data_IF_060893452676
#
_entry.id   IF_060893452676
#
_cell.length_a   1.000
_cell.length_b   1.000
_cell.length_c   1.000
_cell.angle_alpha   90.00
_cell.angle_beta   90.00
_cell.angle_gamma   90.00
#
_symmetry.space_group_name_H-M   'P 1'
#
loop_
_entity.id
_entity.type
_entity.pdbx_description
1 polymer ?
#
# COMPACT_ATOMS: atom_id res chain seq x y z
N UNK A 1 -28.29 10.54 -16.59
CA UNK A 1 -27.28 11.31 -16.51
C UNK A 1 -27.76 12.08 -14.90
N UNK A 2 -27.23 11.53 -14.16
CA UNK A 2 -26.77 11.76 -12.99
C UNK A 2 -25.40 11.15 -12.47
N UNK A 3 -23.94 11.23 -13.19
CA UNK A 3 -22.68 11.43 -12.43
C UNK A 3 -22.47 12.45 -11.33
N UNK A 4 -22.50 11.82 -10.03
CA UNK A 4 -22.42 12.27 -9.06
C UNK A 4 -21.00 12.82 -8.85
N UNK A 5 -21.13 14.07 -7.69
CA UNK A 5 -20.28 15.06 -7.28
C UNK A 5 -19.22 14.66 -6.22
N UNK A 6 -19.70 13.36 -6.47
CA UNK A 6 -18.10 12.14 -5.80
C UNK A 6 -17.22 12.16 -6.44
N UNK A 7 -17.46 11.60 -8.00
CA UNK A 7 -16.41 11.30 -9.01
C UNK A 7 -15.59 12.19 -9.37
N UNK A 8 -16.30 13.44 -9.16
CA UNK A 8 -15.54 14.77 -9.54
C UNK A 8 -14.02 15.10 -8.32
N UNK A 9 -14.99 14.65 -7.28
CA UNK A 9 -13.55 14.97 -5.72
C UNK A 9 -12.84 14.10 -6.40
N UNK A 10 -12.98 12.68 -6.54
CA UNK A 10 -12.09 11.91 -6.38
C UNK A 10 -10.77 12.03 -7.76
N UNK A 11 -11.13 12.68 -8.91
CA UNK A 11 -10.58 12.88 -10.21
C UNK A 11 -9.31 13.99 -8.93
N UNK A 12 -9.94 15.20 -9.24
CA UNK A 12 -9.28 15.99 -8.46
C UNK A 12 -8.23 15.83 -6.95
N UNK A 13 -8.83 14.89 -6.48
CA UNK A 13 -7.68 14.26 -5.27
C UNK A 13 -6.83 13.46 -5.85
N UNK A 14 -6.92 12.66 -7.12
CA UNK A 14 -5.97 11.94 -7.75
C UNK A 14 -4.78 12.92 -8.04
N UNK A 15 -4.92 14.09 -9.01
CA UNK A 15 -4.20 15.21 -9.71
C UNK A 15 -3.51 15.78 -8.45
N UNK A 16 -4.17 16.23 -7.21
CA UNK A 16 -3.86 16.56 -6.26
C UNK A 16 -2.41 15.97 -5.83
N UNK A 17 -2.90 14.26 -5.75
CA UNK A 17 -1.36 13.43 -5.31
C UNK A 17 -0.60 13.08 -6.55
N UNK A 18 -0.81 13.87 -7.26
CA UNK A 18 0.28 13.34 -8.45
C UNK A 18 1.35 14.25 -8.90
N UNK A 19 1.15 16.13 -8.63
CA UNK A 19 2.02 16.84 -9.17
C UNK A 19 1.86 17.47 -7.22
N UNK A 20 1.13 17.47 -6.63
CA UNK A 20 1.59 17.42 -5.22
C UNK A 20 1.28 18.33 -5.06
N UNK A 21 1.30 19.63 -3.82
CA UNK A 21 1.23 21.16 -3.67
C UNK A 21 2.52 21.02 -2.49
N UNK A 22 2.22 22.57 -1.52
CA UNK A 22 3.05 22.59 -1.01
C UNK A 22 3.11 21.90 0.17
N UNK A 23 2.14 21.89 0.89
CA UNK A 23 1.37 20.76 1.64
C UNK A 23 2.17 19.55 2.03
N UNK A 24 2.05 18.84 0.16
CA UNK A 24 2.23 17.60 0.19
C UNK A 24 2.99 17.05 -1.02
N UNK A 25 4.37 16.74 -1.10
CA UNK A 25 4.76 15.99 -1.73
C UNK A 25 4.02 14.57 -3.05
N UNK A 26 4.40 14.92 -3.89
CA UNK A 26 3.65 14.02 -5.12
C UNK A 26 3.82 12.41 -4.75
N UNK A 27 3.02 11.57 -4.68
CA UNK A 27 2.75 10.09 -4.72
C UNK A 27 3.12 9.62 -6.13
N UNK A 28 3.85 8.43 -5.45
CA UNK A 28 3.50 7.13 -6.52
C UNK A 28 2.52 6.64 -6.93
N UNK A 29 2.28 5.96 -8.28
CA UNK A 29 0.94 5.45 -8.76
C UNK A 29 0.42 4.10 -7.65
N UNK A 30 0.99 3.53 -6.81
CA UNK A 30 0.26 2.76 -5.84
C UNK A 30 0.10 3.09 -4.95
N UNK A 31 0.70 4.00 -4.63
CA UNK A 31 0.28 5.01 -3.16
C UNK A 31 -0.75 6.11 -3.57
N UNK A 32 -1.21 6.30 -5.04
CA UNK A 32 -2.44 7.27 -4.74
C UNK A 32 -4.12 6.03 -5.33
N UNK A 33 -3.18 4.77 -5.88
CA UNK A 33 -4.45 3.89 -5.92
C UNK A 33 -4.78 3.66 -4.72
N UNK A 34 -4.06 3.47 -3.59
CA UNK A 34 -4.24 2.81 -2.28
C UNK A 34 -5.33 4.07 -1.30
N UNK A 35 -4.32 5.18 -1.95
CA UNK A 35 -5.78 6.72 -0.91
C UNK A 35 -6.60 6.89 -1.52
N UNK A 36 -6.83 6.68 -2.90
CA UNK A 36 -8.41 6.89 -3.88
C UNK A 36 -9.35 6.05 -3.66
N UNK A 37 -8.41 4.25 -3.54
CA UNK A 37 -9.73 3.40 -2.72
C UNK A 37 -10.12 3.71 -1.16
N UNK A 38 -8.85 4.43 -0.51
CA UNK A 38 -9.60 4.63 0.60
C UNK A 38 -10.79 5.78 1.12
N UNK A 39 -10.04 6.75 0.54
CA UNK A 39 -11.52 7.99 0.24
C UNK A 39 -12.94 7.44 -0.06
N UNK A 40 -12.62 6.71 -1.47
CA UNK A 40 -13.83 6.20 -1.94
C UNK A 40 -14.50 5.07 -0.67
N UNK A 41 -13.94 4.21 -0.08
CA UNK A 41 -14.63 3.79 0.94
C UNK A 41 -15.19 4.75 2.27
N UNK A 42 -14.41 5.78 2.35
CA UNK A 42 -15.07 6.33 3.24
C UNK A 42 -15.79 7.63 2.88
N UNK A 43 -15.85 7.93 1.24
CA UNK A 43 -17.37 8.95 1.15
C UNK A 43 -18.33 7.58 1.09
N UNK A 44 -18.39 6.46 0.89
CA UNK A 44 -19.36 5.64 0.91
C UNK A 44 -19.85 5.43 2.40
N UNK A 45 -18.89 5.34 3.60
CA UNK A 45 -19.59 5.59 4.99
C UNK A 45 -19.69 6.36 4.97
N UNK A 46 -19.53 7.75 4.59
CA UNK A 46 -20.33 9.07 4.75
C UNK A 46 -21.95 9.30 4.49
N UNK A 47 -22.12 8.34 3.64
CA UNK A 47 -23.28 8.70 2.65
C UNK A 47 -24.51 9.90 2.60
N UNK A 48 -22.94 10.29 2.15
CA UNK A 48 -23.43 11.70 1.64
C UNK A 48 -23.53 12.80 2.99
N UNK A 49 -23.11 12.72 4.00
CA UNK A 49 -22.52 13.60 5.21
C UNK A 49 -21.30 14.39 5.15
N UNK A 50 -21.02 15.38 5.78
CA UNK A 50 -19.96 15.91 5.77
C UNK A 50 -18.84 15.32 5.92
N UNK A 51 -17.99 15.56 5.93
CA UNK A 51 -16.75 15.12 6.15
C UNK A 51 -16.10 15.39 7.53
N UNK A 52 -16.01 15.24 8.57
CA UNK A 52 -15.69 15.72 10.23
C UNK A 52 -14.98 14.84 10.51
N UNK A 53 -14.02 15.32 11.32
CA UNK A 53 -12.51 14.52 12.32
C UNK A 53 -13.46 13.35 12.94
N UNK A 54 -14.69 13.25 13.67
CA UNK A 54 -15.59 12.82 14.34
C UNK A 54 -15.78 11.24 13.39
N UNK A 55 -16.55 12.11 12.26
CA UNK A 55 -16.51 10.69 11.26
C UNK A 55 -15.99 9.82 10.40
N UNK A 56 -14.54 10.50 10.56
CA UNK A 56 -13.21 9.88 10.66
C UNK A 56 -13.32 8.84 11.82
N UNK A 57 -12.93 9.56 12.93
CA UNK A 57 -12.96 8.69 14.30
C UNK A 57 -13.52 7.68 14.10
N UNK A 58 -14.84 7.24 13.77
CA UNK A 58 -15.88 6.27 13.73
C UNK A 58 -15.90 5.45 12.39
N UNK A 59 -15.14 5.89 11.16
CA UNK A 59 -14.52 5.11 10.09
C UNK A 59 -13.22 4.25 10.52
N UNK A 60 -12.85 4.45 11.22
CA UNK A 60 -11.72 4.23 12.02
C UNK A 60 -11.34 2.87 12.73
N UNK A 61 -13.12 3.29 13.66
CA UNK A 61 -13.25 2.19 14.72
C UNK A 61 -14.36 1.11 13.95
N UNK A 62 -15.22 1.16 13.16
CA UNK A 62 -15.53 0.12 11.75
C UNK A 62 -14.60 -0.43 11.29
N UNK A 63 -13.49 -0.06 11.07
CA UNK A 63 -12.24 -1.13 10.37
C UNK A 63 -11.22 -1.60 11.27
N UNK A 64 -11.30 -1.48 12.56
CA UNK A 64 -11.22 -2.08 13.54
C UNK A 64 -11.91 -3.22 13.72
N UNK A 65 -13.80 -3.42 14.36
CA UNK A 65 -14.40 -3.68 14.09
C UNK A 65 -14.56 -5.20 13.03
N UNK A 66 -14.16 -4.58 11.62
CA UNK A 66 -13.92 -5.64 10.88
C UNK A 66 -12.28 -6.66 10.61
N UNK A 67 -11.65 -6.32 11.64
CA UNK A 67 -10.28 -6.90 11.39
C UNK A 67 -9.49 -6.58 10.81
N UNK A 68 -9.10 -5.13 10.30
CA UNK A 68 -8.51 -4.88 9.82
C UNK A 68 -7.00 -4.74 10.33
N UNK A 69 -5.99 -4.90 10.21
CA UNK A 69 -4.46 -4.86 9.85
C UNK A 69 -4.43 -3.39 10.75
N UNK A 70 -3.76 -3.28 12.30
CA UNK A 70 -3.24 -2.01 12.50
C UNK A 70 -2.24 -1.05 11.39
N UNK A 71 -1.46 -2.11 10.60
CA UNK A 71 -0.80 -1.08 9.03
C UNK A 71 -1.85 -0.64 8.02
N UNK A 72 -2.77 -1.60 8.01
CA UNK A 72 -3.68 -1.15 6.92
C UNK A 72 -4.37 0.40 7.66
N UNK A 73 -4.93 0.14 8.71
CA UNK A 73 -5.38 1.00 9.65
C UNK A 73 -4.82 2.34 9.27
N UNK A 74 -3.54 1.90 9.81
CA UNK A 74 -2.71 3.88 9.44
C UNK A 74 -2.36 4.09 7.77
N UNK A 75 -2.59 2.97 7.56
CA UNK A 75 -2.75 3.61 5.46
C UNK A 75 -3.76 4.31 5.37
N UNK A 76 -4.78 3.59 5.87
CA UNK A 76 -6.42 4.48 5.98
C UNK A 76 -6.23 5.92 6.52
N UNK A 77 -5.95 6.27 7.78
CA UNK A 77 -5.33 7.28 8.25
C UNK A 77 -4.60 8.36 7.60
N UNK A 78 -3.58 8.01 6.99
CA UNK A 78 -2.72 8.67 6.06
C UNK A 78 -3.44 8.72 5.04
N UNK A 79 -4.17 8.07 3.85
CA UNK A 79 -5.01 8.40 3.24
C UNK A 79 -5.78 9.83 3.35
N UNK A 80 -6.39 9.70 4.41
CA UNK A 80 -7.63 11.03 5.04
C UNK A 80 -6.92 11.77 5.48
N UNK A 81 -6.01 11.61 6.21
CA UNK A 81 -4.98 13.21 6.49
C UNK A 81 -4.40 13.99 5.09
N UNK A 82 -4.24 12.86 3.82
CA UNK A 82 -4.13 13.84 2.96
C UNK A 82 -5.55 14.41 2.37
N UNK A 83 -6.45 13.43 2.35
CA UNK A 83 -7.97 14.12 1.81
C UNK A 83 -8.05 15.18 2.32
N UNK A 84 -7.65 15.29 4.00
CA UNK A 84 -8.44 16.53 4.33
C UNK A 84 -7.62 17.93 4.34
N UNK A 85 -6.35 17.34 3.81
CA UNK A 85 -5.25 18.96 3.59
C UNK A 85 -5.47 19.44 2.02
N UNK A 86 -5.91 17.91 0.93
CA UNK A 86 -6.91 18.30 -0.03
C UNK A 86 -8.17 19.42 0.04
N UNK A 87 -8.74 18.82 1.00
CA UNK A 87 -9.84 19.78 0.99
C UNK A 87 -9.94 21.04 1.74
N UNK A 88 -9.13 21.17 2.67
CA UNK A 88 -8.47 22.34 3.04
C UNK A 88 -7.80 23.43 1.94
N UNK A 89 -7.37 22.84 0.93
CA UNK A 89 -6.42 23.36 0.05
C UNK A 89 -7.50 23.86 -1.22
N UNK A 90 -8.60 23.14 -1.18
CA UNK A 90 -9.57 23.50 -2.26
C UNK A 90 -10.48 24.60 -1.84
N UNK A 91 -10.48 24.93 -0.78
CA UNK A 91 -11.04 26.23 0.52
C UNK A 91 -12.67 25.49 0.03
N UNK A 92 -13.03 24.00 0.05
CA UNK A 92 -14.04 23.91 0.46
C UNK A 92 -15.19 23.69 1.57
N UNK A 93 -14.18 23.59 2.67
CA UNK A 93 -14.50 23.86 3.74
C UNK A 93 -13.34 23.90 4.84
N UNK A 94 -13.79 24.79 6.01
CA UNK A 94 -12.67 25.46 7.08
C UNK A 94 -12.31 23.69 7.98
N UNK A 95 -11.74 23.23 7.65
CA UNK A 95 -11.67 21.89 7.65
C UNK A 95 -10.77 21.69 8.92
N UNK A 96 -10.80 21.43 9.91
CA UNK A 96 -9.63 21.07 11.33
C UNK A 96 -8.88 19.81 11.08
N UNK A 97 -7.93 20.38 10.90
CA UNK A 97 -6.53 19.29 10.42
C UNK A 97 -6.84 18.03 11.28
N UNK A 98 -7.30 16.86 10.82
CA UNK A 98 -7.27 15.52 11.50
C UNK A 98 -5.63 15.24 12.48
N UNK A 99 -6.33 15.60 13.78
CA UNK A 99 -5.42 15.27 14.99
C UNK A 99 -5.92 13.61 15.40
N UNK A 100 -5.64 12.99 14.63
CA UNK A 100 -5.79 11.68 14.84
C UNK A 100 -3.59 10.88 14.78
N UNK A 101 -3.71 10.34 15.84
CA UNK A 101 -2.40 9.22 16.23
C UNK A 101 -2.88 7.80 15.32
N UNK A 102 -1.94 7.33 14.78
CA UNK A 102 -1.79 6.30 14.01
C UNK A 102 -2.00 5.21 15.29
N UNK A 103 -2.35 3.92 15.02
CA UNK A 103 -2.29 2.88 16.07
C UNK A 103 -0.79 2.30 15.99
N UNK A 104 -0.57 1.22 17.34
CA UNK A 104 0.81 1.31 17.23
C UNK A 104 1.04 -0.69 16.16
N UNK A 105 1.59 -0.16 15.33
CA UNK A 105 1.94 -0.96 14.40
C UNK A 105 3.08 -2.33 14.91
N UNK A 106 2.84 -3.45 15.00
CA UNK A 106 3.84 -4.56 15.52
C UNK A 106 5.33 -4.51 14.89
N UNK A 107 6.52 -4.16 15.06
CA UNK A 107 7.83 -4.23 13.93
C UNK A 107 7.65 -5.13 13.93
N UNK A 108 8.03 -5.62 12.05
CA UNK A 108 8.15 -6.79 11.40
C UNK A 108 9.93 -6.36 11.40
N UNK A 109 10.20 -7.56 11.77
CA UNK A 109 12.09 -7.68 11.74
C UNK A 109 12.12 -8.14 10.13
N UNK A 110 13.19 -7.97 9.68
CA UNK A 110 13.44 -8.77 8.10
C UNK A 110 13.66 -9.90 9.06
N UNK A 111 13.34 -10.74 7.67
CA UNK A 111 13.33 -12.21 7.91
C UNK A 111 15.15 -12.73 7.34
N UNK A 112 15.76 -13.20 8.02
CA UNK A 112 17.20 -14.07 7.27
C UNK A 112 16.59 -15.52 6.91
N UNK A 113 16.94 -15.79 5.71
CA UNK A 113 17.21 -17.11 5.15
C UNK A 113 17.41 -17.91 5.99
N UNK A 114 17.06 -19.16 6.41
CA UNK A 114 17.71 -20.29 7.31
C UNK A 114 18.19 -20.98 6.43
N UNK A 115 19.20 -22.49 6.72
CA UNK A 115 20.36 -23.10 5.71
C UNK A 115 19.06 -23.75 5.39
N UNK A 116 18.11 -24.75 6.11
CA UNK A 116 17.12 -25.52 5.15
C UNK A 116 16.48 -24.79 3.63
N UNK A 117 16.40 -23.33 3.78
CA UNK A 117 15.59 -22.69 3.18
C UNK A 117 16.49 -22.12 2.11
N UNK A 118 18.04 -22.27 1.97
CA UNK A 118 18.88 -22.13 1.23
C UNK A 118 18.46 -23.29 0.52
N UNK A 119 19.03 -24.77 1.02
CA UNK A 119 19.59 -25.80 0.47
C UNK A 119 18.57 -25.93 -0.65
N UNK A 120 17.10 -26.18 0.23
CA UNK A 120 15.81 -25.69 -0.94
C UNK A 120 15.62 -24.97 -1.97
N UNK A 121 16.35 -23.90 -1.81
CA UNK A 121 16.37 -22.82 -3.35
C UNK A 121 17.31 -23.38 -3.59
N UNK A 122 18.78 -24.06 -3.53
CA UNK A 122 19.68 -24.38 -4.29
C UNK A 122 19.13 -25.65 -5.24
N UNK A 123 18.33 -26.52 -4.74
CA UNK A 123 17.87 -27.95 -4.92
C UNK A 123 16.50 -27.32 -6.05
N UNK A 124 15.94 -26.67 -6.20
CA UNK A 124 14.50 -26.34 -6.46
C UNK A 124 15.20 -26.14 -7.90
N UNK A 125 16.54 -24.64 -7.79
CA UNK A 125 16.75 -24.23 -9.25
C UNK A 125 17.42 -24.86 -9.95
N UNK A 126 18.41 -26.27 -8.85
CA UNK A 126 19.25 -27.33 -9.89
C UNK A 126 18.32 -28.36 -10.31
N UNK A 127 16.95 -28.87 -9.80
CA UNK A 127 15.84 -29.97 -10.46
C UNK A 127 15.47 -29.20 -11.78
N UNK A 128 15.03 -27.83 -11.79
CA UNK A 128 14.41 -27.43 -12.77
C UNK A 128 15.35 -27.52 -14.03
N UNK A 129 16.89 -26.85 -13.72
CA UNK A 129 18.04 -27.05 -15.07
C UNK A 129 17.88 -28.24 -15.60
N UNK A 130 18.25 -29.68 -14.71
CA UNK A 130 18.22 -30.52 -15.35
C UNK A 130 16.90 -31.48 -15.74
N UNK A 131 15.42 -31.09 -15.59
CA UNK A 131 14.67 -31.11 -15.94
C UNK A 131 14.15 -30.97 -17.80
N UNK A 132 13.97 -32.14 -18.15
CA UNK A 132 14.22 -32.67 -19.55
C UNK A 132 12.79 -31.84 -20.41
N UNK A 133 11.49 -32.10 -19.34
CA UNK A 133 10.43 -31.86 -19.51
C UNK A 133 10.12 -30.43 -19.59
N UNK A 134 11.20 -29.59 -19.17
CA UNK A 134 10.79 -27.85 -18.87
C UNK A 134 11.36 -27.40 -19.97
N UNK A 135 10.66 -26.33 -20.83
CA UNK A 135 10.86 -25.48 -21.62
C UNK A 135 12.36 -24.95 -21.09
N UNK A 136 12.89 -24.93 -22.19
CA UNK A 136 14.55 -24.23 -22.51
C UNK A 136 14.44 -23.02 -22.17
N UNK A 137 13.77 -22.30 -21.74
CA UNK A 137 13.78 -20.68 -21.60
C UNK A 137 13.67 -20.98 -19.90
N UNK A 138 12.80 -21.57 -19.64
CA UNK A 138 12.85 -21.58 -17.91
C UNK A 138 13.82 -22.44 -17.78
N UNK A 139 14.51 -23.34 -17.84
CA UNK A 139 16.29 -23.96 -17.51
C UNK A 139 17.11 -23.04 -17.52
N UNK A 140 17.42 -21.83 -19.02
CA UNK A 140 17.86 -20.62 -18.77
C UNK A 140 17.94 -19.90 -17.69
N UNK A 141 16.29 -19.52 -17.39
CA UNK A 141 16.06 -18.68 -16.07
C UNK A 141 17.03 -19.11 -14.79
N UNK A 142 16.50 -20.40 -14.74
CA UNK A 142 16.58 -21.12 -13.30
C UNK A 142 18.20 -21.32 -13.54
N UNK A 143 19.05 -21.20 -14.46
CA UNK A 143 20.82 -21.09 -14.40
C UNK A 143 21.30 -19.83 -13.88
N UNK A 144 20.33 -18.64 -14.55
CA UNK A 144 20.69 -17.25 -13.60
C UNK A 144 20.17 -17.19 -12.31
N UNK A 145 19.31 -18.03 -11.87
CA UNK A 145 18.63 -17.50 -10.87
C UNK A 145 19.67 -17.97 -9.77
N UNK A 146 20.28 -19.16 -10.12
CA UNK A 146 21.28 -20.48 -9.02
C UNK A 146 22.27 -19.29 -9.16
N UNK A 147 23.16 -18.66 -10.44
CA UNK A 147 24.01 -17.61 -10.51
C UNK A 147 24.03 -16.96 -9.84
N UNK A 148 22.79 -16.11 -9.43
CA UNK A 148 22.29 -15.12 -8.88
C UNK A 148 22.66 -15.41 -6.76
N UNK A 149 22.13 -16.42 -6.71
CA UNK A 149 21.93 -17.12 -5.23
C UNK A 149 23.42 -17.15 -4.90
N UNK A 150 24.20 -17.81 -5.69
CA UNK A 150 25.45 -18.23 -5.13
C UNK A 150 26.08 -16.47 -5.15
N UNK A 151 25.79 -16.12 -6.15
CA UNK A 151 27.37 -14.84 -6.32
C UNK A 151 26.47 -13.54 -5.06
N UNK A 152 25.13 -13.14 -5.02
CA UNK A 152 25.05 -12.57 -3.95
C UNK A 152 24.49 -13.01 -2.12
N UNK A 153 23.73 -14.38 -2.21
CA UNK A 153 23.35 -14.90 -0.98
C UNK A 153 24.38 -16.15 -0.54
N UNK A 154 25.32 -15.88 -1.42
CA UNK A 154 26.06 -17.60 -1.10
C UNK A 154 27.43 -16.96 -0.13
N UNK A 155 27.90 -15.59 -0.57
CA UNK A 155 28.94 -14.96 0.47
C UNK A 155 28.44 -14.70 1.76
N UNK A 156 27.79 -14.80 2.04
CA UNK A 156 27.08 -14.53 3.78
C UNK A 156 26.45 -15.60 4.48
N UNK A 157 26.14 -16.65 3.70
CA UNK A 157 25.86 -18.10 4.57
C UNK A 157 27.57 -19.18 4.75
N UNK A 158 28.00 -18.73 5.81
CA UNK A 158 29.09 -19.55 6.20
C UNK A 158 29.34 -19.99 7.79
#
# INVERSE_FOLDING_TARGET
MTETPVKTNLTAFDDYLRYGSDDEASKGTTTRKAYLWTVNLFLCFLDGRQPTPDLVRGFIKELEEKGNSASSINRHIWALKSYFRFLKSSGENDTQELKIRGLKTQKHYPRYLRDKEWDKLLRTANDTIYNPEVSSYARLRAKMELALLYAYGGAGLR
#
